data_IF_163288280582
#
_entry.id   IF_163288280582
#
_cell.length_a   1.000
_cell.length_b   1.000
_cell.length_c   1.000
_cell.angle_alpha   90.00
_cell.angle_beta   90.00
_cell.angle_gamma   90.00
#
_symmetry.space_group_name_H-M   'P 1'
#
loop_
_entity.id
_entity.type
_entity.pdbx_description
1 polymer ?
#
# COMPACT_ATOMS: atom_id res chain seq x y z
N UNK A 1 -18.31 -0.39 -16.28
CA UNK A 1 -17.65 -0.41 -15.42
C UNK A 1 -18.19 1.16 -15.16
N UNK A 2 -17.71 1.75 -13.97
CA UNK A 2 -17.74 3.30 -13.38
C UNK A 2 -16.18 3.97 -13.95
N UNK A 3 -16.74 5.17 -14.19
CA UNK A 3 -15.23 5.87 -14.08
C UNK A 3 -14.42 5.98 -13.20
N UNK A 4 -14.46 5.78 -12.12
CA UNK A 4 -13.66 5.35 -10.59
C UNK A 4 -12.75 3.89 -10.92
N UNK A 5 -13.54 3.32 -11.33
CA UNK A 5 -12.72 1.50 -11.25
C UNK A 5 -12.29 1.71 -12.84
N UNK A 6 -12.16 2.21 -14.10
CA UNK A 6 -11.67 1.99 -15.28
C UNK A 6 -10.52 2.82 -14.52
N UNK A 7 -10.25 4.09 -14.03
CA UNK A 7 -9.11 4.81 -13.89
C UNK A 7 -8.10 4.05 -12.54
N UNK A 8 -8.48 3.38 -12.11
CA UNK A 8 -7.75 2.98 -10.70
C UNK A 8 -7.25 1.43 -11.64
N UNK A 9 -7.98 0.85 -12.58
CA UNK A 9 -7.61 -0.54 -13.36
C UNK A 9 -6.50 0.17 -13.97
N UNK A 10 -6.65 1.24 -14.70
CA UNK A 10 -5.59 1.99 -15.60
C UNK A 10 -4.48 2.12 -15.06
N UNK A 11 -4.20 2.72 -13.75
CA UNK A 11 -3.26 2.69 -12.68
C UNK A 11 -2.59 1.31 -12.28
N UNK A 12 -3.27 0.81 -12.21
CA UNK A 12 -2.62 -0.81 -11.46
C UNK A 12 -1.78 -1.37 -12.70
N UNK A 13 -2.37 -1.15 -13.59
CA UNK A 13 -2.12 -2.01 -15.20
C UNK A 13 -0.72 -1.26 -16.01
N UNK A 14 -0.59 -0.15 -15.31
CA UNK A 14 0.63 0.69 -15.77
C UNK A 14 1.79 0.36 -15.85
N UNK A 15 2.67 0.79 -16.79
CA UNK A 15 4.16 0.63 -17.24
C UNK A 15 4.66 0.95 -15.71
N UNK A 16 4.47 1.58 -14.86
CA UNK A 16 5.68 2.42 -13.67
C UNK A 16 5.00 1.09 -12.33
N UNK A 17 3.65 0.85 -12.47
CA UNK A 17 3.34 -0.47 -11.17
C UNK A 17 4.03 -1.15 -11.59
N UNK A 18 3.96 -1.90 -13.45
CA UNK A 18 4.68 -3.05 -13.03
C UNK A 18 6.55 -3.35 -12.93
N UNK A 19 6.91 -2.10 -12.90
CA UNK A 19 8.33 -1.96 -12.09
C UNK A 19 8.45 -2.34 -10.69
N UNK A 20 7.55 -2.40 -10.07
CA UNK A 20 7.26 -2.26 -8.35
C UNK A 20 7.24 -3.91 -8.40
N UNK A 21 8.78 -4.04 -7.71
CA UNK A 21 8.92 -5.81 -7.73
C UNK A 21 9.84 -5.33 -6.68
N UNK A 22 9.52 -6.60 -5.40
CA UNK A 22 10.18 -6.38 -3.82
C UNK A 22 10.22 -7.84 -3.23
N UNK A 23 11.07 -8.37 -2.46
CA UNK A 23 10.55 -9.09 -1.11
C UNK A 23 11.01 -7.84 0.26
N UNK A 24 10.48 -7.24 0.95
CA UNK A 24 9.95 -6.96 1.81
C UNK A 24 9.89 -8.10 3.26
N UNK A 25 10.41 -8.59 3.95
CA UNK A 25 10.42 -9.00 5.53
C UNK A 25 9.68 -11.10 4.79
N UNK A 26 8.58 -11.14 5.45
CA UNK A 26 7.79 -12.47 4.71
C UNK A 26 6.95 -12.15 2.86
N UNK A 27 6.56 -10.89 2.82
CA UNK A 27 5.93 -10.06 1.92
C UNK A 27 6.50 -10.26 0.78
N UNK A 28 5.90 -10.96 -0.29
CA UNK A 28 6.52 -10.74 -1.29
C UNK A 28 5.71 -9.88 -3.28
N UNK A 29 6.25 -8.80 -3.70
CA UNK A 29 5.11 -7.91 -4.37
C UNK A 29 6.01 -8.51 -5.71
N UNK A 30 5.11 -8.32 -6.35
CA UNK A 30 5.28 -8.09 -8.01
C UNK A 30 4.53 -7.32 -8.94
N UNK A 31 4.88 -6.74 -10.16
CA UNK A 31 3.77 -6.13 -11.16
C UNK A 31 2.87 -6.91 -10.94
N UNK A 32 2.69 -7.73 -11.03
CA UNK A 32 2.05 -8.71 -11.84
C UNK A 32 0.73 -8.83 -10.65
N UNK A 33 0.96 -8.80 -9.07
CA UNK A 33 0.01 -8.97 -8.72
C UNK A 33 -1.11 -7.58 -8.74
N UNK A 34 -0.40 -6.62 -8.95
CA UNK A 34 -1.82 -5.35 -9.32
C UNK A 34 -2.44 -5.36 -10.33
N UNK A 35 -2.32 -6.53 -11.23
CA UNK A 35 -3.30 -6.57 -12.35
C UNK A 35 -3.90 -7.40 -11.78
N UNK A 36 -3.98 -8.37 -10.93
CA UNK A 36 -4.66 -9.54 -9.94
C UNK A 36 -5.84 -8.16 -9.52
N UNK A 37 -5.35 -7.56 -8.94
CA UNK A 37 -6.48 -6.53 -8.12
C UNK A 37 -6.63 -5.97 -8.62
N UNK A 38 -6.53 -5.29 -10.28
CA UNK A 38 -7.57 -4.98 -11.36
C UNK A 38 -8.33 -5.91 -11.94
N UNK A 39 -8.03 -7.46 -12.14
CA UNK A 39 -8.77 -8.34 -12.61
C UNK A 39 -9.87 -8.27 -11.34
N UNK A 40 -10.05 -8.26 -9.90
CA UNK A 40 -10.81 -8.66 -9.20
C UNK A 40 -11.51 -7.57 -8.77
N UNK A 41 -11.30 -6.22 -9.36
CA UNK A 41 -12.11 -5.20 -9.38
C UNK A 41 -12.97 -5.54 -10.69
N UNK A 42 -12.48 -5.54 -11.98
CA UNK A 42 -13.24 -6.47 -12.80
C UNK A 42 -14.23 -7.09 -12.91
N UNK A 43 -14.05 -8.01 -11.94
CA UNK A 43 -15.15 -9.26 -11.14
C UNK A 43 -15.64 -9.22 -10.44
N UNK A 44 -16.13 -7.51 -9.88
CA UNK A 44 -16.31 -7.28 -8.72
C UNK A 44 -16.52 -8.10 -7.17
N UNK A 45 -15.45 -8.70 -7.04
CA UNK A 45 -14.39 -9.55 -5.93
C UNK A 45 -14.23 -8.15 -4.78
N UNK A 46 -13.57 -7.37 -5.61
CA UNK A 46 -13.25 -5.82 -5.15
C UNK A 46 -14.17 -4.87 -5.27
N UNK A 47 -14.59 -3.82 -4.56
CA UNK A 47 -15.60 -2.58 -4.64
C UNK A 47 -14.29 -1.51 -4.80
N UNK A 48 -14.57 -0.90 -5.48
CA UNK A 48 -14.04 0.32 -5.36
C UNK A 48 -15.32 1.73 -5.10
N UNK A 49 -14.59 2.67 -3.96
CA UNK A 49 -15.64 3.72 -3.36
C UNK A 49 -15.04 4.93 -2.84
N UNK A 50 -15.47 5.79 -3.68
CA UNK A 50 -14.78 7.23 -3.65
C UNK A 50 -15.55 7.54 -1.59
N UNK A 51 -14.35 7.60 -0.78
CA UNK A 51 -15.23 8.13 0.50
C UNK A 51 -14.58 9.72 0.73
N UNK A 52 -15.81 10.69 1.11
CA UNK A 52 -15.24 11.97 1.15
C UNK A 52 -15.15 12.11 2.41
N UNK A 53 -15.15 11.20 3.41
CA UNK A 53 -14.26 11.64 4.70
C UNK A 53 -12.62 11.24 4.89
N UNK A 54 -12.21 10.07 3.67
CA UNK A 54 -11.51 9.53 3.51
C UNK A 54 -10.72 10.90 2.68
N UNK A 55 -11.27 11.33 1.86
CA UNK A 55 -10.86 12.73 1.19
C UNK A 55 -10.65 14.17 2.42
N UNK A 56 -11.34 13.95 2.82
CA UNK A 56 -10.87 15.42 4.14
C UNK A 56 -9.94 15.20 5.00
N UNK A 57 -9.34 13.78 4.86
CA UNK A 57 -8.18 13.47 5.75
C UNK A 57 -6.79 13.20 4.93
N UNK A 58 -7.22 13.28 3.75
CA UNK A 58 -5.94 12.59 2.73
C UNK A 58 -5.97 11.38 2.59
N UNK A 59 -6.83 10.61 2.87
CA UNK A 59 -6.19 9.09 3.33
C UNK A 59 -7.21 8.02 2.28
N UNK A 60 -6.25 6.71 1.81
CA UNK A 60 -7.05 5.86 1.15
C UNK A 60 -7.33 4.68 2.64
N UNK A 61 -7.79 3.56 2.06
CA UNK A 61 -8.51 2.58 3.26
C UNK A 61 -8.48 1.55 2.14
N UNK A 62 -7.84 0.09 1.99
CA UNK A 62 -8.30 -1.00 2.00
C UNK A 62 -9.08 -1.90 2.98
N UNK A 63 -10.07 -2.17 3.15
CA UNK A 63 -11.19 -2.59 3.77
C UNK A 63 -11.24 -4.13 3.12
N UNK A 64 -10.30 -4.89 4.07
CA UNK A 64 -10.96 -6.45 4.13
C UNK A 64 -12.38 -6.76 4.44
N UNK A 65 -13.10 -7.47 4.12
CA UNK A 65 -14.60 -7.38 4.89
C UNK A 65 -14.27 -9.15 5.57
N UNK A 66 -15.01 -8.75 6.75
CA UNK A 66 -14.86 -10.03 7.36
C UNK A 66 -16.36 -10.65 7.57
N UNK A 67 -16.39 -12.05 7.49
CA UNK A 67 -17.87 -12.85 7.85
C UNK A 67 -18.34 -13.18 5.82
N UNK A 68 -19.61 -13.63 5.97
CA UNK A 68 -20.21 -14.36 4.88
C UNK A 68 -21.14 -13.09 4.39
N UNK A 69 -20.99 -13.19 2.88
CA UNK A 69 -21.38 -12.19 1.89
C UNK A 69 -20.95 -11.27 2.03
N UNK A 70 -19.74 -10.44 2.41
CA UNK A 70 -19.00 -9.56 2.55
C UNK A 70 -17.82 -9.07 1.48
N UNK A 71 -17.90 -7.82 0.57
CA UNK A 71 -17.08 -7.76 -0.65
C UNK A 71 -15.70 -6.64 0.04
N UNK A 72 -14.78 -7.17 -0.30
CA UNK A 72 -14.12 -6.54 0.02
C UNK A 72 -13.80 -4.70 -0.92
N UNK A 73 -13.37 -3.96 -0.32
CA UNK A 73 -13.29 -2.43 -0.46
C UNK A 73 -12.01 -1.65 -0.42
N UNK A 74 -11.60 -1.09 -2.17
CA UNK A 74 -10.40 0.15 -2.06
C UNK A 74 -11.72 1.23 -1.68
N UNK A 75 -11.47 1.97 -0.33
CA UNK A 75 -12.11 3.51 -0.67
C UNK A 75 -10.87 4.47 -0.66
N UNK A 76 -10.99 5.00 -1.42
CA UNK A 76 -10.02 6.12 -2.49
C UNK A 76 -10.69 7.47 -2.20
N UNK A 77 -9.67 8.77 -1.90
CA UNK A 77 -10.62 9.96 -1.33
C UNK A 77 -10.86 10.50 -3.09
N UNK A 78 -10.06 10.60 -4.05
CA UNK A 78 -10.85 11.22 -5.31
C UNK A 78 -10.74 10.47 -6.44
N UNK A 79 -11.59 10.28 -6.75
CA UNK A 79 -11.75 9.08 -8.18
C UNK A 79 -11.12 9.72 -9.49
N UNK A 80 -10.78 10.72 -9.98
CA UNK A 80 -10.11 11.74 -10.68
C UNK A 80 -7.80 11.62 -10.58
N UNK A 81 -7.67 11.11 -9.26
CA UNK A 81 -6.57 11.04 -8.67
C UNK A 81 -6.11 12.09 -9.44
N UNK A 82 -6.02 13.75 -9.07
CA UNK A 82 -5.73 15.00 -9.33
C UNK A 82 -3.91 14.84 -8.99
N UNK A 83 -3.51 13.87 -8.51
CA UNK A 83 -1.88 14.16 -7.84
C UNK A 83 -0.86 13.04 -8.04
N UNK A 84 -0.02 13.05 -8.32
CA UNK A 84 0.94 11.77 -8.07
C UNK A 84 0.35 11.33 -6.37
N UNK A 85 0.51 12.06 -5.42
CA UNK A 85 0.30 11.46 -4.11
C UNK A 85 -1.13 10.34 -4.08
N UNK A 86 -2.43 10.95 -4.31
CA UNK A 86 -3.76 9.82 -4.36
C UNK A 86 -3.05 8.61 -5.10
N UNK A 87 -2.27 8.47 -6.48
CA UNK A 87 -2.25 7.70 -7.17
C UNK A 87 -1.35 6.72 -6.12
N UNK A 88 0.10 6.80 -5.60
CA UNK A 88 0.91 6.75 -4.71
C UNK A 88 -0.12 6.10 -3.44
N UNK A 89 -0.62 6.68 -3.23
CA UNK A 89 -2.07 5.84 -1.98
C UNK A 89 -2.64 4.73 -2.38
N UNK A 90 -3.24 4.29 -3.64
CA UNK A 90 -4.06 4.13 -4.73
C UNK A 90 -2.92 2.44 -4.25
N UNK A 91 -1.28 2.60 -4.41
CA UNK A 91 -0.45 1.45 -4.99
C UNK A 91 -0.09 1.16 -3.24
N UNK A 92 -0.34 1.63 -2.27
CA UNK A 92 -0.33 1.23 -1.28
C UNK A 92 -1.33 0.38 -0.68
N UNK A 93 -2.99 1.04 -1.26
CA UNK A 93 -3.76 0.31 -0.62
C UNK A 93 -4.23 -1.48 -2.34
N UNK A 94 -3.56 -1.21 -2.70
CA UNK A 94 -3.55 -2.43 -3.49
C UNK A 94 -2.42 -3.21 -2.90
N UNK A 95 -1.72 -2.55 -2.67
CA UNK A 95 -0.44 -3.95 -2.01
C UNK A 95 -1.43 -4.60 -1.03
N UNK A 96 -2.36 -4.10 0.14
CA UNK A 96 -2.65 -4.89 1.14
C UNK A 96 -3.88 -5.88 0.32
N UNK A 97 -4.60 -5.62 -0.93
CA UNK A 97 -5.55 -6.57 -1.42
C UNK A 97 -3.85 -7.38 -2.33
N UNK A 98 -2.94 -6.98 -2.69
CA UNK A 98 -2.54 -8.38 -2.94
C UNK A 98 -2.06 -9.44 -2.01
N UNK A 99 -1.60 -9.13 -1.28
CA UNK A 99 -1.70 -9.98 0.81
C UNK A 99 -2.66 -10.72 0.97
N UNK A 100 -3.74 -9.79 0.84
CA UNK A 100 -5.13 -10.61 0.99
C UNK A 100 -5.26 -11.95 0.11
N UNK A 101 -5.00 -11.37 -1.27
CA UNK A 101 -5.33 -12.48 -2.49
C UNK A 101 -4.82 -13.47 -2.12
N UNK A 102 -3.46 -13.44 -1.14
CA UNK A 102 -2.58 -14.86 -1.15
C UNK A 102 -2.41 -15.40 0.12
N UNK A 103 -4.08 -14.91 1.10
CA UNK A 103 -4.55 -15.83 2.13
C UNK A 103 -3.68 -15.80 3.31
N UNK A 104 -2.64 -15.47 3.75
CA UNK A 104 -1.87 -15.29 5.11
C UNK A 104 -1.67 -14.41 5.52
N UNK A 105 -2.02 -14.84 7.29
CA UNK A 105 -1.94 -14.06 8.42
C UNK A 105 -0.51 -13.79 8.28
N UNK A 106 -0.63 -12.75 8.35
CA UNK A 106 0.33 -12.03 8.07
C UNK A 106 0.56 -10.43 9.23
N UNK A 107 1.90 -10.36 10.17
CA UNK A 107 1.99 -9.19 11.17
C UNK A 107 2.09 -8.03 10.43
N UNK A 108 0.59 -7.52 11.42
CA UNK A 108 0.49 -5.84 10.42
C UNK A 108 1.63 -4.99 10.06
N UNK A 109 2.59 -4.99 10.88
CA UNK A 109 3.68 -4.18 10.97
C UNK A 109 4.62 -4.67 9.41
N UNK A 110 4.50 -5.63 9.09
CA UNK A 110 5.52 -6.59 7.97
C UNK A 110 4.20 -6.07 6.96
N UNK A 111 2.79 -5.86 6.71
CA UNK A 111 2.01 -5.61 5.66
C UNK A 111 2.16 -4.24 5.15
N UNK A 112 2.16 -3.51 6.48
CA UNK A 112 2.65 -1.97 6.53
C UNK A 112 3.76 -1.43 5.97
N UNK A 113 4.73 -2.08 6.02
CA UNK A 113 6.19 -2.11 5.52
C UNK A 113 6.16 -2.47 4.19
N UNK A 114 5.63 -3.14 3.70
CA UNK A 114 5.53 -3.83 2.29
C UNK A 114 4.67 -2.60 1.38
N UNK A 115 3.20 -2.25 2.00
CA UNK A 115 2.76 -1.21 1.27
C UNK A 115 2.98 0.17 1.38
N UNK A 116 3.91 0.57 2.21
CA UNK A 116 4.98 1.94 2.28
C UNK A 116 5.80 1.65 1.33
N UNK A 117 6.36 0.86 1.46
CA UNK A 117 7.81 0.67 0.60
C UNK A 117 7.10 0.71 -0.87
N UNK A 118 5.62 0.02 -1.04
CA UNK A 118 5.34 -0.06 -2.33
C UNK A 118 5.06 1.61 -3.43
N UNK A 119 4.50 2.08 -1.75
CA UNK A 119 3.88 3.43 -2.22
C UNK A 119 5.10 4.71 -2.51
N UNK A 120 6.39 4.36 -2.09
CA UNK A 120 7.79 4.98 -2.04
C UNK A 120 8.33 4.53 -3.43
N UNK A 121 8.02 3.09 -3.89
CA UNK A 121 8.79 3.00 -5.02
C UNK A 121 8.05 3.31 -5.86
N UNK A 122 6.75 3.61 -6.31
CA UNK A 122 5.63 4.17 -6.94
C UNK A 122 5.81 6.22 -7.29
N UNK A 123 6.37 6.41 -6.04
CA UNK A 123 6.84 7.83 -6.21
C UNK A 123 8.65 7.81 -6.80
N UNK A 124 9.41 6.95 -6.64
CA UNK A 124 10.62 6.71 -7.57
C UNK A 124 10.62 6.83 -8.67
N UNK A 125 9.66 5.53 -9.54
CA UNK A 125 9.72 5.22 -10.25
C UNK A 125 9.19 6.16 -11.53
N UNK A 126 8.64 7.49 -10.88
CA UNK A 126 7.03 8.28 -11.77
C UNK A 126 8.53 9.21 -11.44
N UNK A 127 10.12 8.89 -10.78
CA UNK A 127 10.87 10.45 -10.63
C UNK A 127 10.28 11.44 -9.89
N UNK A 128 9.43 11.09 -8.81
CA UNK A 128 8.57 12.66 -8.10
C UNK A 128 9.52 11.93 -6.56
N UNK A 129 9.55 13.04 -5.58
CA UNK A 129 9.83 12.97 -4.12
C UNK A 129 8.53 13.12 -3.56
N UNK A 130 8.43 12.19 -2.78
CA UNK A 130 7.07 11.99 -1.42
C UNK A 130 6.66 13.00 -0.76
N UNK A 131 5.89 13.29 -0.48
CA UNK A 131 5.05 14.86 0.24
C UNK A 131 5.95 14.59 1.64
N UNK A 132 7.33 15.34 1.90
CA UNK A 132 8.05 15.85 3.10
C UNK A 132 6.77 16.67 4.06
N UNK A 133 5.85 17.07 3.45
CA UNK A 133 4.97 17.67 5.06
C UNK A 133 4.54 16.77 5.42
N UNK A 134 4.89 16.89 6.37
CA UNK A 134 4.12 15.71 7.93
C UNK A 134 4.80 16.04 8.41
N UNK A 135 4.55 15.64 10.11
CA UNK A 135 4.73 15.45 10.91
C UNK A 135 6.75 14.68 11.40
N UNK A 136 7.53 14.72 12.44
CA UNK A 136 8.72 14.23 12.43
C UNK A 136 9.17 12.68 12.37
N UNK A 137 7.55 12.11 12.44
CA UNK A 137 7.48 10.39 12.75
C UNK A 137 6.91 10.51 11.20
N UNK A 138 6.41 10.61 10.17
CA UNK A 138 5.99 10.54 9.00
C UNK A 138 7.26 10.80 8.12
N UNK A 139 8.03 12.04 8.58
CA UNK A 139 9.62 12.02 7.52
C UNK A 139 10.35 10.97 8.03
N UNK A 140 10.38 10.76 9.23
CA UNK A 140 11.55 9.34 9.50
C UNK A 140 10.86 8.20 8.62
N UNK A 141 9.87 7.82 9.13
CA UNK A 141 8.99 6.86 8.18
C UNK A 141 9.06 7.02 6.44
N UNK A 142 9.15 8.04 5.76
CA UNK A 142 9.01 8.53 4.50
C UNK A 142 10.35 8.48 3.67
N UNK A 143 11.34 9.01 4.77
CA UNK A 143 12.87 8.80 4.14
C UNK A 143 13.36 7.41 3.99
N UNK A 144 13.12 6.90 5.32
CA UNK A 144 13.65 5.56 5.23
C UNK A 144 13.32 4.62 3.94
N UNK A 145 12.09 5.01 3.99
CA UNK A 145 11.24 3.67 3.03
C UNK A 145 11.52 4.76 1.72
N UNK A 146 11.50 5.59 1.45
CA UNK A 146 12.15 5.85 0.34
C UNK A 146 13.70 5.52 -0.30
N UNK A 147 14.76 5.42 0.92
CA UNK A 147 16.06 5.20 0.61
C UNK A 147 15.87 4.02 -0.17
N UNK A 148 15.42 2.93 0.79
CA UNK A 148 15.03 1.71 0.05
C UNK A 148 14.19 1.70 -1.17
N UNK A 149 13.62 2.31 -1.40
CA UNK A 149 13.17 2.03 -2.90
C UNK A 149 13.49 2.63 -3.85
N UNK A 150 14.38 3.52 -3.44
CA UNK A 150 15.62 4.29 -4.44
C UNK A 150 16.50 3.42 -4.54
N UNK A 151 17.23 2.77 -3.71
CA UNK A 151 17.80 1.46 -4.02
C UNK A 151 17.09 0.19 -4.92
N UNK A 152 16.44 -0.17 -4.55
CA UNK A 152 15.52 -1.03 -5.05
C UNK A 152 14.92 -0.89 -6.71
N UNK A 153 14.74 0.61 -6.81
CA UNK A 153 14.47 0.94 -8.22
C UNK A 153 15.91 0.94 -8.99
N UNK A 154 17.23 1.58 -8.54
CA UNK A 154 18.20 1.79 -9.18
C UNK A 154 18.91 0.39 -9.36
N UNK A 155 19.20 -0.49 -8.70
CA UNK A 155 19.54 -1.93 -8.61
C UNK A 155 19.05 -2.64 -8.75
N UNK A 156 18.99 -4.06 -9.51
CA UNK A 156 18.58 -4.93 -10.12
C UNK A 156 18.11 -5.59 -8.91
N UNK A 157 18.60 -5.09 -7.38
CA UNK A 157 17.99 -5.74 -6.35
C UNK A 157 16.91 -6.15 -6.15
N UNK A 158 16.22 -7.06 -5.83
CA UNK A 158 15.04 -7.36 -5.29
C UNK A 158 14.87 -7.60 -3.72
N UNK A 159 15.81 -7.76 -3.29
CA UNK A 159 15.31 -7.63 -1.72
C UNK A 159 15.74 -6.33 -0.43
N UNK A 160 14.64 -6.54 0.36
CA UNK A 160 14.68 -5.58 1.55
C UNK A 160 15.38 -6.10 2.67
N UNK A 161 17.10 -5.62 2.93
CA UNK A 161 17.56 -6.15 3.83
C UNK A 161 17.19 -6.73 5.36
N UNK A 162 17.57 -7.72 6.11
CA UNK A 162 17.43 -7.31 7.42
C UNK A 162 17.45 -6.51 8.36
N UNK A 163 18.38 -5.30 8.08
CA UNK A 163 18.45 -3.75 8.80
C UNK A 163 17.62 -3.18 8.28
N UNK A 164 17.57 -3.20 7.01
CA UNK A 164 15.74 -2.03 6.30
C UNK A 164 14.67 -2.38 7.17
N UNK A 165 14.64 -3.81 6.74
CA UNK A 165 13.50 -4.44 7.55
C UNK A 165 13.10 -3.79 8.63
N UNK A 166 13.71 -4.06 9.32
CA UNK A 166 13.88 -3.84 10.95
C UNK A 166 13.78 -2.10 11.21
N UNK A 167 14.03 -1.31 10.67
CA UNK A 167 14.72 0.02 10.78
C UNK A 167 12.87 0.34 9.79
N UNK A 168 12.52 -0.25 8.77
CA UNK A 168 10.76 0.35 8.44
C UNK A 168 10.05 0.08 9.56
N UNK A 169 9.89 -1.25 9.85
CA UNK A 169 9.11 -1.71 11.45
C UNK A 169 8.96 -0.50 12.08
N UNK A 170 10.61 -0.72 12.40
CA UNK A 170 10.10 0.36 13.86
C UNK A 170 10.18 1.94 13.78
N UNK A 171 10.18 2.74 12.00
CA UNK A 171 9.60 4.12 11.70
C UNK A 171 7.90 3.48 11.66
N UNK A 172 7.33 2.97 11.41
CA UNK A 172 5.77 2.46 11.02
C UNK A 172 5.39 2.10 12.55
N UNK A 173 5.98 1.61 13.16
CA UNK A 173 5.86 1.49 14.95
C UNK A 173 5.20 3.14 15.29
N UNK A 174 7.23 4.27 15.14
CA UNK A 174 6.71 5.15 15.60
C UNK A 174 5.25 5.88 15.25
N UNK A 175 5.52 5.67 14.23
CA UNK A 175 4.21 6.46 12.97
C UNK A 175 3.22 6.76 13.66
N UNK A 176 2.43 4.84 13.84
CA UNK A 176 1.13 4.50 14.06
C UNK A 176 1.06 4.79 16.28
N UNK A 177 2.06 4.18 17.04
CA UNK A 177 1.68 4.77 18.21
C UNK A 177 1.12 6.37 18.23
N UNK A 178 2.13 7.09 17.45
CA UNK A 178 1.48 8.58 17.40
C UNK A 178 0.49 9.42 16.64
N UNK A 179 0.03 8.47 16.05
CA UNK A 179 -1.33 8.69 15.37
C UNK A 179 -2.54 8.12 16.16
N UNK A 180 -2.80 6.85 16.41
CA UNK A 180 -3.46 6.84 17.28
C UNK A 180 -3.35 5.88 18.29
N UNK A 181 -4.35 5.92 19.82
CA UNK A 181 -4.15 4.85 20.66
C UNK A 181 -4.47 3.28 20.49
N UNK A 182 -4.73 3.01 18.97
CA UNK A 182 -6.19 2.03 19.24
C UNK A 182 -4.89 0.70 18.23
N UNK A 183 -3.54 1.38 18.36
CA UNK A 183 -2.04 0.21 17.17
C UNK A 183 -1.18 0.14 18.60
N UNK A 184 -1.57 0.31 19.67
CA UNK A 184 -0.18 -0.22 20.87
C UNK A 184 -0.42 -1.40 21.24
N UNK A 185 -0.70 -2.30 19.64
CA UNK A 185 -0.33 -3.89 19.69
C UNK A 185 -0.24 -3.73 18.17
N UNK A 186 0.19 -3.10 17.43
CA UNK A 186 0.36 -3.51 15.90
C UNK A 186 1.72 -4.67 15.58
N UNK A 187 2.35 -4.48 16.61
CA UNK A 187 4.01 -5.72 16.80
C UNK A 187 3.22 -6.81 17.08
N UNK A 188 2.32 -6.99 17.90
CA UNK A 188 1.10 -8.02 17.87
C UNK A 188 0.48 -8.20 17.25
N UNK A 189 -0.05 -7.65 16.45
CA UNK A 189 -1.81 -7.66 15.53
C UNK A 189 -1.25 -8.68 14.58
N UNK A 190 -2.13 -9.83 14.24
CA UNK A 190 -1.67 -10.35 12.90
C UNK A 190 -3.47 -9.96 12.41
N UNK A 191 -2.97 -9.49 11.21
CA UNK A 191 -3.92 -9.46 9.89
C UNK A 191 -4.73 -10.67 9.38
N UNK A 192 -5.77 -11.24 9.53
CA UNK A 192 -6.42 -12.64 8.99
C UNK A 192 -7.07 -12.09 7.64
N UNK A 193 -6.20 -12.33 7.16
CA UNK A 193 -6.87 -12.16 5.36
C UNK A 193 -8.11 -13.46 4.96
N UNK A 194 -9.18 -13.22 5.11
CA UNK A 194 -10.04 -13.87 4.60
C UNK A 194 -10.07 -14.41 2.71
N UNK A 195 -9.06 -14.01 2.06
CA UNK A 195 -9.40 -13.67 0.74
C UNK A 195 -9.52 -12.85 0.10
N UNK A 196 -9.29 -12.42 -1.74
CA UNK A 196 -9.64 -11.47 -2.05
C UNK A 196 -10.94 -12.43 -3.64
#
# INVERSE_FOLDING_TARGET
MGLLEDNIIRILESPEVRRINFQCGPVRIYGQGYRRVADAIRSRRLVCVHNTLAQQAGVALYQHAVGPNRVNRLQIPDPAFPNIHHKAMLVHEATHAIEDYHRRALNELDAEAAAYLAQMMYYRVQDQLPPFSGGATWMDLAGIAYNIANRLVSTPAYEVSPQEHTQLRGAIHRLVVHRQRLYRHADQNTIDYDGL
#
